data_IF_267542546065
#
_entry.id   IF_267542546065
#
_cell.length_a   1.000
_cell.length_b   1.000
_cell.length_c   1.000
_cell.angle_alpha   90.00
_cell.angle_beta   90.00
_cell.angle_gamma   90.00
#
_symmetry.space_group_name_H-M   'P 1'
#
loop_
_entity.id
_entity.type
_entity.pdbx_description
1 polymer ?
#
# COMPACT_ATOMS: atom_id res chain seq x y z
N UNK A 1 -43.19 14.97 -2.21
CA UNK A 1 -43.16 13.97 -2.74
C UNK A 1 -41.53 14.15 -3.23
N UNK A 2 -41.24 14.83 -4.21
CA UNK A 2 -39.85 15.40 -5.02
C UNK A 2 -38.48 15.93 -3.70
N UNK A 3 -39.01 16.63 -2.67
CA UNK A 3 -38.42 16.80 -1.15
C UNK A 3 -37.51 15.74 -1.02
N UNK A 4 -38.36 15.12 -0.78
CA UNK A 4 -37.96 13.43 0.08
C UNK A 4 -37.01 12.50 -0.49
N UNK A 5 -37.45 12.61 -2.12
CA UNK A 5 -35.95 12.09 -2.61
C UNK A 5 -35.05 12.68 -2.62
N UNK A 6 -34.52 13.89 -2.91
CA UNK A 6 -33.36 14.73 -2.91
C UNK A 6 -32.56 14.31 -1.91
N UNK A 7 -33.31 14.01 -0.43
CA UNK A 7 -32.83 13.53 1.18
C UNK A 7 -32.16 12.22 0.58
N UNK A 8 -32.67 11.35 0.11
CA UNK A 8 -33.04 10.25 -0.17
C UNK A 8 -31.37 9.75 -1.39
N UNK A 9 -31.55 10.50 -1.98
CA UNK A 9 -29.84 10.24 -2.89
C UNK A 9 -28.94 10.74 -2.56
N UNK A 10 -29.12 12.26 -1.80
CA UNK A 10 -28.06 12.45 -0.91
C UNK A 10 -27.43 12.06 0.20
N UNK A 11 -28.56 10.74 0.94
CA UNK A 11 -27.65 9.82 2.00
C UNK A 11 -27.18 8.50 1.41
N UNK A 12 -27.69 8.41 0.15
CA UNK A 12 -27.08 6.85 -0.69
C UNK A 12 -25.78 7.59 -1.18
N UNK A 13 -25.53 8.72 -1.66
CA UNK A 13 -24.49 9.49 -2.08
C UNK A 13 -23.14 9.34 -0.66
N UNK A 14 -23.98 9.99 0.36
CA UNK A 14 -22.95 10.11 1.47
C UNK A 14 -22.75 8.65 2.06
N UNK A 15 -23.58 7.37 1.98
CA UNK A 15 -22.99 6.20 2.30
C UNK A 15 -22.14 5.99 1.28
N UNK A 16 -21.98 5.92 -0.08
CA UNK A 16 -21.46 5.43 -0.75
C UNK A 16 -20.17 6.17 -1.21
N UNK A 17 -19.92 7.54 -0.30
CA UNK A 17 -18.74 8.00 -0.18
C UNK A 17 -17.88 7.71 0.89
N UNK A 18 -18.74 7.51 2.37
CA UNK A 18 -18.27 7.28 3.48
C UNK A 18 -17.83 5.48 3.02
N UNK A 19 -18.21 4.87 2.27
CA UNK A 19 -18.18 3.02 1.68
C UNK A 19 -16.86 3.14 1.28
N UNK A 20 -16.87 3.94 0.12
CA UNK A 20 -15.72 3.98 -1.01
C UNK A 20 -14.60 4.63 -0.13
N UNK A 21 -14.69 5.91 0.63
CA UNK A 21 -13.58 6.53 1.47
C UNK A 21 -13.20 6.33 2.26
N UNK A 22 -13.91 5.62 3.25
CA UNK A 22 -13.32 4.95 4.38
C UNK A 22 -12.97 3.85 4.29
N UNK A 23 -12.11 3.64 3.07
CA UNK A 23 -10.77 2.14 3.02
C UNK A 23 -9.76 3.27 4.38
N UNK A 24 -9.72 2.18 5.34
CA UNK A 24 -8.68 2.61 6.57
C UNK A 24 -7.28 2.88 5.96
N UNK A 25 -6.93 4.22 6.10
CA UNK A 25 -5.69 4.29 5.89
C UNK A 25 -4.68 3.85 6.83
N UNK A 26 -3.53 2.69 5.85
CA UNK A 26 -2.65 2.23 6.67
C UNK A 26 -1.42 2.51 6.54
N UNK A 27 -0.63 2.16 7.33
CA UNK A 27 1.04 2.39 7.74
C UNK A 27 1.75 0.43 7.61
N UNK A 28 0.81 -0.86 8.08
CA UNK A 28 0.88 -2.09 7.77
C UNK A 28 0.22 -2.65 7.04
N UNK A 29 1.15 -3.53 6.61
CA UNK A 29 1.00 -4.88 5.68
C UNK A 29 -0.10 -5.18 5.64
N UNK A 30 -1.22 -5.43 4.51
CA UNK A 30 -2.54 -5.81 3.97
C UNK A 30 -2.96 -7.13 3.95
N UNK A 31 -3.76 -7.65 4.02
CA UNK A 31 -3.95 -9.01 3.31
C UNK A 31 -4.12 -8.67 2.12
N UNK A 32 -4.26 -9.85 1.28
CA UNK A 32 -4.27 -9.81 -0.25
C UNK A 32 -5.37 -8.97 -0.86
N UNK A 33 -6.48 -8.64 -0.20
CA UNK A 33 -7.61 -8.02 -0.97
C UNK A 33 -7.45 -6.78 0.08
N UNK A 34 -6.86 -6.42 0.36
CA UNK A 34 -6.65 -5.10 1.22
C UNK A 34 -7.53 -4.81 2.76
N UNK A 35 -8.11 -5.71 3.15
CA UNK A 35 -9.34 -5.68 3.61
C UNK A 35 -8.80 -5.78 6.06
N UNK A 36 -7.77 -5.35 5.79
CA UNK A 36 -7.19 -5.10 7.13
C UNK A 36 -5.66 -5.66 7.63
N UNK A 37 -5.07 -5.66 8.45
CA UNK A 37 -3.70 -5.62 8.58
C UNK A 37 -3.15 -7.32 8.55
N UNK A 38 -2.43 -7.71 7.93
CA UNK A 38 -1.57 -8.86 8.09
C UNK A 38 -0.99 -8.94 9.92
N UNK A 39 -1.63 -9.17 10.56
CA UNK A 39 -1.26 -9.28 12.16
C UNK A 39 -0.40 -10.38 12.32
N UNK A 40 0.91 -10.81 12.92
CA UNK A 40 1.09 -11.80 13.51
C UNK A 40 1.90 -11.50 15.26
N UNK A 41 1.20 -12.30 15.72
CA UNK A 41 1.26 -12.40 17.02
C UNK A 41 1.76 -13.49 17.72
N UNK A 42 2.68 -14.10 17.44
CA UNK A 42 3.19 -15.52 18.25
C UNK A 42 3.59 -14.82 19.97
N UNK A 43 2.37 -15.74 20.43
CA UNK A 43 2.25 -15.26 22.20
C UNK A 43 3.45 -16.40 22.42
N UNK A 44 4.79 -15.86 22.59
CA UNK A 44 5.72 -16.47 23.16
C UNK A 44 7.01 -15.38 23.80
N UNK A 45 7.10 -14.36 24.39
CA UNK A 45 7.74 -13.98 25.10
C UNK A 45 8.80 -12.59 24.16
N UNK A 46 8.01 -11.43 24.01
CA UNK A 46 8.28 -10.11 24.29
C UNK A 46 7.05 -9.42 23.61
N UNK A 47 6.50 -8.08 24.38
CA UNK A 47 5.35 -7.47 23.98
C UNK A 47 6.04 -5.90 22.79
N UNK A 48 7.36 -6.09 22.08
CA UNK A 48 7.64 -5.40 21.86
C UNK A 48 8.07 -5.19 19.78
N UNK A 49 7.17 -6.20 19.28
CA UNK A 49 7.40 -6.09 18.31
C UNK A 49 6.87 -7.11 17.43
N UNK A 50 5.57 -6.62 17.09
CA UNK A 50 4.52 -7.35 16.13
C UNK A 50 5.38 -7.04 14.50
N UNK A 51 5.98 -7.87 13.84
CA UNK A 51 6.75 -7.29 12.32
C UNK A 51 6.19 -7.51 11.79
N UNK A 52 5.09 -7.65 11.23
CA UNK A 52 4.35 -7.61 10.07
C UNK A 52 5.04 -7.53 8.76
N UNK A 53 5.10 -8.30 7.90
CA UNK A 53 5.55 -8.95 6.48
C UNK A 53 4.69 -9.49 5.30
N UNK A 54 4.99 -8.86 4.30
CA UNK A 54 4.55 -8.88 2.94
C UNK A 54 5.28 -9.04 2.15
N UNK A 55 5.30 -10.14 0.77
CA UNK A 55 6.49 -10.32 -0.11
C UNK A 55 5.39 -10.40 -1.36
N UNK A 56 5.01 -9.51 -2.64
CA UNK A 56 4.85 -9.81 -3.74
C UNK A 56 5.64 -10.00 -4.65
N UNK A 57 5.14 -10.53 -5.20
CA UNK A 57 6.20 -11.25 -6.86
C UNK A 57 5.15 -11.20 -8.06
N UNK A 58 5.33 -10.23 -8.95
CA UNK A 58 4.81 -10.07 -10.22
C UNK A 58 5.68 -10.66 -11.02
N UNK A 59 5.35 -11.81 -11.73
CA UNK A 59 6.33 -12.40 -13.19
C UNK A 59 6.07 -11.28 -14.35
N UNK A 60 6.69 -11.75 -15.10
CA UNK A 60 7.25 -10.61 -16.30
C UNK A 60 6.04 -11.17 -17.54
N UNK A 61 5.53 -10.43 -17.80
CA UNK A 61 4.86 -10.46 -18.98
C UNK A 61 2.64 -10.26 -18.14
N UNK A 62 2.91 -10.65 -17.00
CA UNK A 62 1.88 -10.51 -16.20
C UNK A 62 1.10 -9.35 -15.47
N UNK A 63 0.33 -9.04 -15.43
CA UNK A 63 -0.86 -8.18 -14.87
C UNK A 63 -0.52 -8.19 -13.35
N UNK A 64 -0.57 -9.55 -12.41
CA UNK A 64 -1.23 -9.77 -11.50
C UNK A 64 -0.02 -10.39 -11.14
N UNK A 65 0.25 -10.29 -9.71
CA UNK A 65 1.56 -11.31 -9.06
C UNK A 65 1.04 -12.47 -8.25
N UNK A 66 1.56 -13.28 -7.34
CA UNK A 66 1.85 -13.91 -6.32
C UNK A 66 1.62 -13.00 -4.72
N UNK A 67 0.86 -13.26 -4.03
CA UNK A 67 1.39 -12.63 -2.32
C UNK A 67 2.17 -13.98 -1.72
N UNK A 68 3.08 -13.49 -0.70
CA UNK A 68 3.27 -14.48 0.15
C UNK A 68 3.29 -13.52 1.77
N UNK A 69 2.62 -14.03 2.69
CA UNK A 69 2.43 -13.63 3.69
C UNK A 69 2.21 -14.45 5.11
N UNK A 70 3.17 -14.23 5.83
CA UNK A 70 3.42 -15.32 7.02
C UNK A 70 2.10 -15.78 7.42
N UNK A 71 1.40 -17.21 8.49
CA UNK A 71 2.11 -17.93 8.29
C UNK A 71 2.66 -18.51 7.22
N UNK A 72 1.77 -18.14 6.08
CA UNK A 72 1.74 -18.73 5.05
C UNK A 72 3.11 -19.24 4.68
N UNK A 73 3.30 -20.65 4.35
CA UNK A 73 4.39 -21.07 3.71
C UNK A 73 4.48 -21.31 2.03
N UNK A 74 3.38 -21.00 1.93
CA UNK A 74 2.71 -20.95 -0.08
C UNK A 74 2.54 -19.72 -0.60
N UNK A 75 3.14 -19.11 -1.66
CA UNK A 75 2.93 -17.99 -2.86
C UNK A 75 1.68 -18.49 -3.00
N UNK A 76 0.32 -17.52 -2.64
CA UNK A 76 -1.07 -17.20 -2.91
C UNK A 76 -1.01 -16.29 -4.58
N UNK A 77 -2.03 -16.81 -5.17
CA UNK A 77 -2.26 -16.02 -6.49
C UNK A 77 -2.98 -14.36 -5.72
N UNK A 78 -2.43 -13.67 -6.64
CA UNK A 78 -2.68 -12.16 -5.96
C UNK A 78 -4.20 -11.82 -6.66
N UNK A 79 -5.51 -11.36 -5.35
CA UNK A 79 -6.99 -11.07 -6.07
C UNK A 79 -6.70 -10.24 -7.13
N UNK A 80 -6.24 -9.02 -7.70
CA UNK A 80 -6.40 -8.42 -8.59
C UNK A 80 -5.14 -7.91 -9.66
N UNK A 81 -5.61 -7.54 -10.34
CA UNK A 81 -4.40 -7.10 -11.15
C UNK A 81 -3.55 -5.67 -10.46
N UNK A 82 -2.17 -5.73 -10.67
CA UNK A 82 -1.71 -4.53 -9.80
C UNK A 82 -1.68 -2.85 -10.37
N UNK A 83 -2.59 -2.63 -11.41
CA UNK A 83 -2.82 -1.55 -12.02
C UNK A 83 -4.44 -1.25 -12.60
N UNK A 84 -5.06 -2.62 -11.42
CA UNK A 84 -6.62 -1.72 -11.08
C UNK A 84 -6.78 -1.16 -10.01
N UNK A 85 -7.52 -0.04 -9.70
CA UNK A 85 -7.65 0.68 -8.50
C UNK A 85 -8.81 0.16 -7.30
N UNK A 86 -8.23 1.07 -6.11
CA UNK A 86 -8.40 0.19 -5.17
C UNK A 86 -8.49 -1.63 -4.66
N UNK A 87 -9.22 -1.64 -3.28
CA UNK A 87 -9.71 -2.80 -3.02
C UNK A 87 -8.33 -3.96 -3.15
N UNK A 88 -7.27 -3.50 -2.64
CA UNK A 88 -6.22 -4.69 -2.91
C UNK A 88 -5.25 -4.35 -2.09
N UNK A 89 -4.32 -4.94 -1.60
CA UNK A 89 -3.19 -4.79 -0.56
C UNK A 89 -2.32 -3.76 -1.26
N UNK A 90 -1.72 -3.79 -2.25
CA UNK A 90 -0.84 -3.00 -3.32
C UNK A 90 -1.08 -1.72 -3.31
N UNK A 91 -2.52 -1.62 -4.16
CA UNK A 91 -2.76 -0.47 -3.79
C UNK A 91 -2.92 0.45 -2.88
N UNK A 92 -3.35 -0.41 -1.65
CA UNK A 92 -3.87 0.29 -0.34
C UNK A 92 -1.82 0.46 0.70
N UNK A 93 -1.04 0.14 0.25
CA UNK A 93 0.10 0.39 0.66
C UNK A 93 0.73 1.73 0.38
N UNK A 94 0.35 2.04 -0.96
CA UNK A 94 0.63 3.69 -1.16
C UNK A 94 -0.55 4.42 -1.24
N UNK A 95 -1.62 4.52 -0.80
CA UNK A 95 -2.95 5.28 -0.61
C UNK A 95 -2.18 6.83 -0.33
N UNK A 96 -1.49 6.58 0.68
CA UNK A 96 -1.12 7.98 1.66
C UNK A 96 -0.20 7.97 1.09
N UNK A 97 0.77 7.46 0.07
CA UNK A 97 1.79 8.31 -0.89
C UNK A 97 1.49 8.97 -2.06
N UNK A 98 0.26 8.36 -2.56
CA UNK A 98 -0.31 8.89 -3.82
C UNK A 98 -1.46 10.04 -3.57
N UNK A 99 -1.93 9.97 -2.45
CA UNK A 99 -2.90 11.11 -1.87
C UNK A 99 -2.50 12.05 -0.30
N UNK A 100 -2.94 12.93 -0.47
CA UNK A 100 -2.13 14.17 0.89
C UNK A 100 -2.94 13.38 1.99
N UNK A 101 -2.16 13.17 3.40
CA UNK A 101 -2.76 12.62 4.63
C UNK A 101 -2.29 13.40 5.45
N UNK A 102 -3.00 13.87 6.35
CA UNK A 102 -2.47 15.12 7.40
C UNK A 102 -1.23 14.13 8.40
N UNK A 103 -1.95 12.99 8.81
CA UNK A 103 -1.65 12.61 10.08
C UNK A 103 -0.51 11.13 9.35
N UNK A 104 -0.69 10.90 8.11
CA UNK A 104 0.46 9.97 7.48
C UNK A 104 1.71 11.24 6.38
N UNK A 105 3.13 10.50 6.70
CA UNK A 105 4.37 11.32 6.64
C UNK A 105 4.81 9.64 5.45
N UNK A 106 5.62 10.51 4.48
CA UNK A 106 6.40 9.40 3.72
C UNK A 106 7.52 10.13 2.80
N UNK A 107 8.68 9.16 3.08
CA UNK A 107 9.68 9.38 2.09
C UNK A 107 10.21 8.46 1.34
N UNK A 108 9.96 8.61 -0.05
CA UNK A 108 10.48 7.43 -1.56
C UNK A 108 11.64 7.83 -1.64
N UNK A 109 12.47 6.65 -2.35
CA UNK A 109 13.81 6.99 -2.62
C UNK A 109 13.87 5.83 -3.34
N UNK A 110 14.66 6.19 -4.63
CA UNK A 110 14.94 5.96 -5.54
C UNK A 110 16.18 6.24 -6.74
N UNK A 111 16.64 5.34 -7.33
CA UNK A 111 17.87 5.70 -7.74
C UNK A 111 17.78 6.58 -9.15
N UNK A 112 16.62 6.66 -9.34
CA UNK A 112 16.50 7.59 -10.72
C UNK A 112 15.18 7.83 -10.07
N UNK A 113 14.69 8.87 -9.47
CA UNK A 113 13.79 9.50 -8.92
C UNK A 113 12.52 9.86 -9.98
N UNK A 114 11.16 9.68 -9.91
CA UNK A 114 10.71 10.18 -10.86
C UNK A 114 10.25 11.77 -11.08
N UNK A 115 10.31 12.82 -12.21
CA UNK A 115 10.36 13.82 -12.19
C UNK A 115 11.57 14.89 -11.41
N UNK A 116 12.97 14.27 -10.89
CA UNK A 116 13.77 14.47 -10.91
C UNK A 116 14.66 14.33 -11.95
N UNK A 117 15.14 15.76 -12.47
CA UNK A 117 16.31 15.44 -13.81
C UNK A 117 17.76 15.58 -12.96
N UNK A 118 18.27 14.90 -13.89
CA UNK A 118 20.42 15.34 -12.71
C UNK A 118 20.59 14.28 -12.19
N UNK A 119 19.94 13.91 -11.14
CA UNK A 119 19.99 13.37 -9.98
C UNK A 119 20.09 11.74 -10.26
N UNK A 120 21.29 10.94 -9.70
CA UNK A 120 21.80 9.70 -10.23
C UNK A 120 22.08 8.97 -8.88
N UNK A 121 22.12 8.37 -7.96
CA UNK A 121 22.61 7.56 -7.01
C UNK A 121 23.66 6.14 -7.27
N UNK A 122 24.87 5.88 -6.84
CA UNK A 122 25.56 4.52 -7.24
C UNK A 122 24.75 3.11 -6.59
N UNK A 123 24.09 3.77 -5.22
CA UNK A 123 22.58 2.52 -4.94
C UNK A 123 21.63 2.32 -6.05
N UNK A 124 21.55 0.88 -6.19
CA UNK A 124 20.12 0.21 -7.07
C UNK A 124 18.99 0.02 -6.23
N UNK A 125 18.76 0.35 -4.98
CA UNK A 125 18.11 0.52 -4.10
C UNK A 125 16.57 1.11 -4.25
N UNK A 126 15.55 1.22 -4.38
CA UNK A 126 14.58 1.60 -4.18
C UNK A 126 13.15 1.37 -3.52
N UNK A 127 12.16 2.20 -2.48
CA UNK A 127 11.65 2.19 -1.71
C UNK A 127 10.89 3.48 -1.21
N UNK A 128 9.87 3.06 -0.28
CA UNK A 128 9.03 3.87 0.48
C UNK A 128 8.97 3.42 1.94
N UNK A 129 9.41 4.74 3.03
CA UNK A 129 9.17 4.68 4.41
C UNK A 129 7.75 5.60 4.39
N UNK A 130 6.95 5.00 5.12
CA UNK A 130 5.43 5.89 5.68
C UNK A 130 5.09 5.83 6.96
N UNK A 131 5.02 6.40 7.57
CA UNK A 131 5.30 6.84 9.30
C UNK A 131 3.55 7.57 9.37
N UNK A 132 2.83 6.93 10.42
CA UNK A 132 1.87 7.39 11.05
C UNK A 132 2.28 8.05 12.30
N UNK A 133 2.03 9.76 12.10
CA UNK A 133 2.35 10.71 12.99
C UNK A 133 1.24 10.87 14.05
N UNK A 134 -0.06 10.23 13.86
CA UNK A 134 -1.55 10.01 14.59
C UNK A 134 -0.82 10.38 16.57
N UNK A 135 -1.22 10.94 17.11
CA UNK A 135 -1.13 10.92 18.39
C UNK A 135 -1.55 9.42 19.22
N UNK A 136 -0.44 9.28 19.67
CA UNK A 136 -0.60 7.62 20.47
C UNK A 136 -0.90 6.24 19.30
N UNK A 137 -0.21 6.72 18.05
CA UNK A 137 0.11 5.69 17.49
C UNK A 137 1.57 5.07 16.45
N UNK A 138 1.92 4.38 17.28
CA UNK A 138 3.12 3.87 16.86
C UNK A 138 3.47 2.71 15.63
N UNK A 139 3.40 3.60 14.28
CA UNK A 139 2.97 2.29 13.00
C UNK A 139 3.92 3.06 12.18
N UNK A 140 4.42 2.25 11.63
CA UNK A 140 5.65 2.26 10.47
C UNK A 140 5.25 1.24 9.18
N UNK A 141 5.61 1.28 7.94
CA UNK A 141 5.76 0.52 7.16
C UNK A 141 7.09 1.03 5.98
N UNK A 142 7.94 -0.33 5.50
CA UNK A 142 9.18 0.44 5.10
C UNK A 142 9.19 -0.80 3.87
N UNK A 143 8.84 0.02 2.44
CA UNK A 143 8.69 -1.22 1.00
C UNK A 143 9.53 -1.09 0.43
N UNK A 144 10.14 -2.04 -0.03
CA UNK A 144 11.00 -2.22 -0.65
C UNK A 144 11.01 -2.77 -2.54
N UNK A 145 11.40 -2.00 -3.21
CA UNK A 145 10.78 -2.43 -4.55
C UNK A 145 11.87 -2.39 -5.38
N UNK A 146 11.46 -3.07 -6.82
CA UNK A 146 12.48 -2.81 -7.75
C UNK A 146 11.91 -2.20 -9.11
N UNK A 147 10.70 -1.57 -9.09
CA UNK A 147 10.19 -1.19 -10.14
C UNK A 147 10.77 0.34 -10.30
N UNK A 148 11.55 0.61 -11.87
CA UNK A 148 11.75 1.93 -11.81
C UNK A 148 10.85 3.15 -11.82
N UNK A 149 11.46 4.31 -11.20
CA UNK A 149 10.28 5.87 -11.06
C UNK A 149 9.20 5.72 -10.23
N UNK A 150 9.10 4.41 -9.46
CA UNK A 150 7.65 4.66 -8.67
C UNK A 150 8.37 4.15 -7.17
N UNK A 151 7.16 4.79 -6.28
CA UNK A 151 5.96 5.55 -6.81
C UNK A 151 5.97 6.86 -7.25
N UNK A 152 5.07 7.11 -7.90
CA UNK A 152 5.12 8.86 -8.32
C UNK A 152 4.15 9.28 -7.07
N UNK A 153 4.74 9.95 -5.67
CA UNK A 153 4.11 10.93 -5.17
C UNK A 153 3.29 11.61 -5.39
N UNK A 154 2.32 11.72 -5.15
CA UNK A 154 1.02 12.84 -4.61
C UNK A 154 0.60 12.84 -6.33
N UNK A 155 0.28 11.80 -6.72
CA UNK A 155 -0.27 11.26 -8.53
C UNK A 155 -1.58 10.76 -8.32
N UNK A 156 -2.66 10.75 -8.92
CA UNK A 156 -3.35 9.58 -8.90
C UNK A 156 -2.41 8.35 -9.24
N UNK A 157 -3.19 7.01 -8.29
CA UNK A 157 -2.18 5.87 -8.42
C UNK A 157 -2.11 5.37 -9.57
N UNK A 158 -1.05 4.84 -9.99
CA UNK A 158 -1.21 4.58 -11.60
C UNK A 158 -0.07 3.34 -11.54
N UNK A 159 0.10 1.85 -11.50
CA UNK A 159 1.05 1.23 -12.14
C UNK A 159 1.49 1.02 -13.32
N UNK A 160 2.56 0.99 -14.04
CA UNK A 160 3.01 0.53 -15.34
C UNK A 160 2.59 -1.01 -15.91
N UNK A 161 2.16 -0.84 -16.89
CA UNK A 161 2.17 -2.04 -17.53
C UNK A 161 3.51 -2.63 -17.93
N UNK A 162 3.85 -3.74 -17.43
CA UNK A 162 5.33 -3.90 -17.75
C UNK A 162 5.48 -5.39 -17.84
N UNK A 163 6.38 -5.56 -18.93
CA UNK A 163 6.56 -7.01 -19.19
C UNK A 163 7.71 -7.40 -18.18
N UNK A 164 8.78 -6.69 -17.31
CA UNK A 164 9.47 -6.89 -16.64
C UNK A 164 9.02 -7.81 -15.34
N UNK A 165 9.69 -8.49 -14.55
CA UNK A 165 9.38 -8.64 -13.36
C UNK A 165 9.69 -7.87 -12.25
N UNK A 166 8.93 -7.98 -11.09
CA UNK A 166 8.65 -7.35 -10.04
C UNK A 166 8.90 -7.63 -8.52
N UNK A 167 9.78 -7.71 -7.64
CA UNK A 167 9.60 -8.16 -6.08
C UNK A 167 9.11 -6.64 -5.69
N UNK A 168 7.92 -6.70 -4.34
CA UNK A 168 8.02 -5.89 -3.13
C UNK A 168 7.97 -6.44 -1.61
N UNK A 169 8.39 -5.71 -0.99
CA UNK A 169 8.70 -6.51 0.25
C UNK A 169 8.21 -5.08 1.40
N UNK A 170 7.50 -5.90 2.11
CA UNK A 170 6.44 -4.66 2.63
C UNK A 170 7.22 -5.43 3.95
N UNK A 171 7.66 -4.13 5.20
CA UNK A 171 7.86 -4.53 6.57
C UNK A 171 6.92 -3.26 7.30
N UNK A 172 6.31 -3.91 8.28
CA UNK A 172 5.90 -3.25 9.36
C UNK A 172 6.41 -2.96 10.41
N UNK A 173 6.44 -2.15 11.39
CA UNK A 173 6.96 -1.67 12.67
C UNK A 173 6.11 -1.21 13.66
N UNK A 174 6.16 -1.12 14.89
CA UNK A 174 5.76 -0.56 15.75
C UNK A 174 6.86 0.15 16.75
N UNK A 175 6.76 1.34 17.30
CA UNK A 175 8.03 1.66 18.07
C UNK A 175 7.84 1.52 19.55
#
# INVERSE_FOLDING_TARGET
MIHMMKKLALLISLIYCIFHFCAAQTSKCQRADGAGNVDWYLHYLSQQSSKYRAILYKPPGQKRGSLLTPPGAAWEGYPADLDAGADHSFWKTFESVVAAQNNKKFFAYNNAAPGVVGVRTKSNSKGVVILDTSAGVDEAAWIVHTVPGYPVPKVAYKFAKSDFEFLFIDLSFNF
#
